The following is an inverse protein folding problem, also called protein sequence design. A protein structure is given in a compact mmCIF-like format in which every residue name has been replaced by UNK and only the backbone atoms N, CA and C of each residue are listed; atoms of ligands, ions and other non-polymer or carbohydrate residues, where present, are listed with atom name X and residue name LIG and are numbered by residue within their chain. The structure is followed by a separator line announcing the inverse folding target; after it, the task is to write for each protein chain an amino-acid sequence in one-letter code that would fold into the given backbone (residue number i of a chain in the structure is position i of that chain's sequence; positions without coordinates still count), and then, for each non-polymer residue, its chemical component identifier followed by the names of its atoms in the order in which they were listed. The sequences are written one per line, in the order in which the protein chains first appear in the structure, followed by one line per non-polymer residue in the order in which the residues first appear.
data_IF_076858877111
#
_entry.id   IF_076858877111
#
_cell.length_a   1.000
_cell.length_b   1.000
_cell.length_c   1.000
_cell.angle_alpha   90.00
_cell.angle_beta   90.00
_cell.angle_gamma   90.00
#
_symmetry.space_group_name_H-M   'P 1'
#
loop_
_entity.id
_entity.type
_entity.pdbx_description
1 polymer ?
#
# COMPACT_ATOMS: atom_id res chain seq x y z
N UNK A 1 -29.34 25.33 5.47
CA UNK A 1 -28.41 25.14 5.85
C UNK A 1 -27.71 23.69 5.05
N UNK A 2 -28.49 22.97 4.00
CA UNK A 2 -28.13 22.45 3.32
C UNK A 2 -27.59 22.48 1.68
N UNK A 3 -27.80 23.45 1.53
CA UNK A 3 -27.07 24.11 -0.20
C UNK A 3 -25.51 25.06 0.32
N UNK A 4 -25.49 24.61 1.30
CA UNK A 4 -23.79 25.08 2.37
C UNK A 4 -23.01 23.80 2.10
N UNK A 5 -23.42 23.09 2.69
CA UNK A 5 -22.65 21.80 2.66
C UNK A 5 -22.62 21.26 1.81
N UNK A 6 -23.47 21.27 0.42
CA UNK A 6 -23.48 20.56 -0.26
C UNK A 6 -22.06 21.38 -1.34
N UNK A 7 -21.78 22.67 -1.22
CA UNK A 7 -21.02 23.61 -2.02
C UNK A 7 -19.97 23.85 -1.64
N UNK A 8 -19.40 23.25 -0.26
CA UNK A 8 -18.27 23.04 0.95
C UNK A 8 -17.79 22.03 0.01
N UNK A 9 -18.82 20.65 0.07
CA UNK A 9 -17.95 19.48 -0.26
C UNK A 9 -17.44 18.98 -1.64
N UNK A 10 -18.42 19.98 -2.51
CA UNK A 10 -17.83 19.97 -3.71
C UNK A 10 -16.80 20.83 -4.41
N UNK A 11 -16.00 21.58 -3.02
CA UNK A 11 -14.53 22.14 -3.06
C UNK A 11 -13.74 21.43 -3.42
N UNK A 12 -12.98 21.15 -4.69
CA UNK A 12 -11.63 20.63 -4.84
C UNK A 12 -10.76 20.37 -4.01
N UNK A 13 -10.47 21.50 -3.45
CA UNK A 13 -9.27 21.76 -2.79
C UNK A 13 -9.42 21.49 -1.26
N UNK A 14 -10.72 21.82 -0.77
CA UNK A 14 -11.59 20.81 0.64
C UNK A 14 -11.53 19.60 0.65
N UNK A 15 -11.87 18.74 -0.30
CA UNK A 15 -11.87 17.37 -0.43
C UNK A 15 -10.69 16.75 -0.35
N UNK A 16 -9.65 17.01 -1.24
CA UNK A 16 -8.06 17.06 -1.40
C UNK A 16 -7.42 17.06 0.24
N UNK A 17 -7.40 18.03 1.16
CA UNK A 17 -6.74 18.68 2.09
C UNK A 17 -8.12 17.69 3.35
N UNK A 18 -9.04 17.53 3.06
CA UNK A 18 -9.88 16.95 3.94
C UNK A 18 -9.44 15.14 3.88
N UNK A 19 -9.14 14.33 2.64
CA UNK A 19 -8.69 13.07 2.21
C UNK A 19 -7.79 12.88 2.63
N UNK A 20 -6.33 13.76 2.46
CA UNK A 20 -4.89 13.67 2.44
C UNK A 20 -5.29 14.01 4.11
N UNK A 21 -5.68 14.68 5.13
CA UNK A 21 -5.77 14.97 6.41
C UNK A 21 -5.93 13.20 7.40
N UNK A 22 -7.22 13.16 6.55
CA UNK A 22 -7.71 11.64 7.34
C UNK A 22 -6.39 10.37 6.87
N UNK A 23 -5.75 10.28 5.52
CA UNK A 23 -4.79 9.35 5.16
C UNK A 23 -3.68 10.02 6.11
N UNK A 24 -3.16 10.90 6.15
CA UNK A 24 -2.12 11.54 7.27
C UNK A 24 -2.19 10.56 8.62
N UNK A 25 -3.44 10.75 9.01
CA UNK A 25 -3.92 10.83 10.51
C UNK A 25 -3.74 9.35 11.02
N UNK A 26 -4.47 8.25 9.80
CA UNK A 26 -3.93 6.62 9.53
C UNK A 26 -2.88 6.43 9.43
N UNK A 27 -2.56 6.47 8.65
CA UNK A 27 -1.21 5.86 7.80
C UNK A 27 0.34 6.44 8.57
N UNK A 28 0.05 7.89 9.08
CA UNK A 28 1.23 8.41 10.03
C UNK A 28 1.02 8.27 11.56
N UNK A 29 0.12 8.54 12.22
CA UNK A 29 -0.08 8.76 13.16
C UNK A 29 -0.54 7.21 13.95
N UNK A 30 -1.88 6.57 12.59
CA UNK A 30 -2.01 5.23 13.71
C UNK A 30 -1.02 4.57 13.43
N UNK A 31 -0.52 4.16 12.30
CA UNK A 31 0.65 3.34 12.69
C UNK A 31 1.56 3.68 13.24
N UNK A 32 1.92 4.61 13.44
CA UNK A 32 3.16 5.12 14.83
C UNK A 32 2.60 4.43 15.57
N UNK A 33 1.20 4.36 16.70
CA UNK A 33 0.87 4.17 17.70
C UNK A 33 1.15 2.55 17.79
N UNK A 34 0.70 1.76 17.05
CA UNK A 34 0.71 0.52 16.64
C UNK A 34 2.09 0.14 16.87
N UNK A 35 3.13 0.65 16.29
CA UNK A 35 4.07 0.25 16.42
C UNK A 35 4.73 0.31 17.81
N UNK A 36 4.34 1.73 18.49
CA UNK A 36 4.47 2.27 19.86
C UNK A 36 4.00 0.98 20.76
N UNK A 37 2.97 0.35 20.45
CA UNK A 37 2.18 -0.77 21.27
C UNK A 37 2.61 -2.19 21.29
N UNK A 38 3.17 -2.93 19.92
CA UNK A 38 3.29 -3.92 19.81
C UNK A 38 4.41 -4.48 20.20
N UNK A 39 5.59 -3.80 20.41
CA UNK A 39 6.51 -4.58 21.64
C UNK A 39 5.87 -4.93 22.63
N UNK A 40 4.98 -4.48 23.29
CA UNK A 40 5.03 -4.54 24.78
C UNK A 40 3.51 -5.66 24.61
N UNK A 41 3.00 -6.03 23.70
CA UNK A 41 2.39 -6.83 23.09
C UNK A 41 3.03 -8.10 23.26
N UNK A 42 4.04 -8.33 22.28
CA UNK A 42 4.95 -9.07 21.76
C UNK A 42 5.47 -9.77 23.17
N UNK A 43 6.36 -8.67 23.90
CA UNK A 43 6.68 -9.31 25.38
C UNK A 43 5.80 -10.39 25.76
N UNK A 44 4.26 -10.03 25.86
CA UNK A 44 3.08 -10.81 26.85
C UNK A 44 2.89 -11.82 26.21
N UNK A 45 3.23 -12.07 24.87
CA UNK A 45 2.77 -13.09 23.89
C UNK A 45 3.49 -13.97 23.29
N UNK A 46 5.22 -14.49 24.90
CA UNK A 46 5.95 -15.04 24.42
C UNK A 46 5.80 -16.77 24.24
N UNK A 47 4.84 -17.43 24.18
CA UNK A 47 4.63 -18.08 23.59
C UNK A 47 5.18 -19.17 22.81
N UNK A 48 5.87 -17.58 21.41
CA UNK A 48 6.77 -18.50 19.98
C UNK A 48 8.29 -18.60 20.48
N UNK A 49 8.78 -19.24 21.46
CA UNK A 49 9.91 -19.02 21.89
C UNK A 49 11.15 -19.05 20.87
N UNK A 50 10.82 -19.82 19.14
CA UNK A 50 11.67 -20.07 19.00
C UNK A 50 12.05 -19.02 17.92
N UNK A 51 11.72 -17.96 18.13
CA UNK A 51 11.91 -16.58 17.09
C UNK A 51 12.41 -15.35 17.74
N UNK A 52 12.98 -14.50 17.36
CA UNK A 52 13.71 -13.30 18.27
C UNK A 52 12.22 -12.69 18.47
N UNK A 53 12.40 -11.49 19.66
CA UNK A 53 11.80 -10.66 20.16
C UNK A 53 11.25 -10.01 18.76
N UNK A 54 12.27 -9.25 17.89
CA UNK A 54 12.42 -8.75 16.66
C UNK A 54 11.09 -8.85 15.51
N UNK A 55 11.18 -10.19 15.41
CA UNK A 55 10.69 -11.36 14.59
C UNK A 55 9.07 -11.12 14.94
N UNK A 56 8.83 -11.52 16.37
CA UNK A 56 7.63 -11.92 16.86
C UNK A 56 6.51 -9.89 16.77
N UNK A 57 7.49 -9.24 17.48
CA UNK A 57 6.75 -8.05 17.14
C UNK A 57 6.78 -7.51 16.27
N UNK A 58 7.65 -7.94 14.43
CA UNK A 58 7.32 -7.51 13.27
C UNK A 58 5.46 -8.71 12.83
N UNK A 59 5.50 -8.96 13.45
CA UNK A 59 4.26 -10.10 13.25
C UNK A 59 3.13 -9.47 13.80
N UNK A 60 3.14 -9.49 15.01
CA UNK A 60 2.34 -8.02 15.75
C UNK A 60 2.21 -7.11 14.99
N UNK A 61 2.69 -6.20 14.73
CA UNK A 61 2.92 -5.18 13.82
C UNK A 61 2.23 -4.94 12.67
N UNK A 62 2.65 -6.23 11.58
CA UNK A 62 1.67 -6.36 10.43
C UNK A 62 0.36 -7.08 10.42
N UNK A 63 0.09 -7.67 11.83
CA UNK A 63 -1.67 -8.09 11.95
C UNK A 63 -2.50 -7.12 12.80
N UNK A 64 -1.77 -6.04 13.73
CA UNK A 64 -2.66 -5.28 14.26
C UNK A 64 -2.77 -3.81 12.78
N UNK A 65 -1.73 -3.55 12.11
CA UNK A 65 -1.79 -2.77 11.04
C UNK A 65 -2.61 -3.39 9.99
N UNK A 66 -2.85 -4.87 9.26
CA UNK A 66 -3.71 -5.04 8.50
C UNK A 66 -5.55 -4.92 9.08
N UNK A 67 -5.40 -5.20 10.19
CA UNK A 67 -6.48 -5.12 11.20
C UNK A 67 -7.31 -3.86 11.06
N UNK A 68 -6.54 -2.87 11.85
CA UNK A 68 -6.89 -1.81 12.00
C UNK A 68 -7.13 -1.20 10.34
N UNK A 69 -6.32 -1.60 9.21
CA UNK A 69 -6.73 -1.06 7.87
C UNK A 69 -7.84 -1.86 6.78
N UNK A 70 -8.33 -2.85 7.27
CA UNK A 70 -9.73 -3.26 7.20
C UNK A 70 -10.87 -2.30 7.94
N UNK A 71 -10.51 -2.18 9.34
CA UNK A 71 -11.43 -1.38 9.49
C UNK A 71 -11.92 -0.07 9.26
N UNK A 72 -10.40 0.71 8.91
CA UNK A 72 -10.57 2.14 8.12
C UNK A 72 -10.94 2.40 6.95
N UNK A 73 -10.80 1.00 6.00
CA UNK A 73 -11.26 0.88 4.72
C UNK A 73 -12.78 1.26 4.62
N UNK A 74 -13.35 -0.61 5.80
CA UNK A 74 -14.76 -0.40 5.68
C UNK A 74 -15.50 1.35 6.39
N UNK A 75 -14.62 1.93 7.17
CA UNK A 75 -15.06 2.92 8.11
C UNK A 75 -15.24 4.15 6.32
N UNK A 76 -14.42 4.12 5.59
CA UNK A 76 -14.42 4.89 4.57
C UNK A 76 -15.38 4.83 3.25
N UNK A 77 -15.61 3.18 2.89
CA UNK A 77 -16.86 3.44 2.40
C UNK A 77 -17.59 3.86 2.66
N UNK A 78 -18.27 3.34 4.22
CA UNK A 78 -19.28 3.76 4.55
C UNK A 78 -19.61 5.55 4.70
N UNK A 79 -18.47 5.88 5.04
CA UNK A 79 -18.65 7.70 4.77
C UNK A 79 -18.74 7.85 3.29
N UNK A 80 -18.08 7.50 2.65
CA UNK A 80 -18.10 8.07 1.05
C UNK A 80 -19.54 7.08 0.05
N UNK A 81 -20.16 6.44 1.12
CA UNK A 81 -21.35 5.71 0.49
C UNK A 81 -20.45 4.97 -1.23
N UNK A 82 -19.68 4.29 -1.11
CA UNK A 82 -19.00 3.11 -2.57
C UNK A 82 -19.75 2.43 -2.22
N UNK A 83 -20.43 1.77 -3.38
CA UNK A 83 -21.38 0.23 -3.74
C UNK A 83 -19.75 -0.88 -3.34
N UNK A 84 -20.15 -1.54 -2.10
CA UNK A 84 -19.38 -2.26 -1.70
C UNK A 84 -19.74 -4.05 -2.76
N UNK A 85 -20.61 -3.81 -3.34
CA UNK A 85 -21.39 -4.95 -4.02
C UNK A 85 -20.72 -4.39 -5.71
N UNK A 86 -20.57 -3.25 -6.46
CA UNK A 86 -20.26 -2.31 -7.19
C UNK A 86 -18.50 -2.90 -7.32
N UNK A 87 -17.66 -3.34 -6.36
CA UNK A 87 -16.21 -3.46 -6.53
C UNK A 87 -16.10 -4.98 -6.48
N UNK A 88 -17.04 -5.71 -6.37
CA UNK A 88 -16.55 -6.99 -6.35
C UNK A 88 -17.52 -7.74 -7.76
N UNK A 89 -18.51 -6.98 -8.29
CA UNK A 89 -19.26 -7.18 -9.25
C UNK A 89 -18.17 -7.45 -10.37
N UNK A 90 -18.92 -8.38 -11.71
CA UNK A 90 -18.11 -8.61 -12.85
C UNK A 90 -16.50 -8.67 -13.18
N UNK A 91 -16.28 -9.62 -11.46
CA UNK A 91 -15.08 -10.18 -11.79
C UNK A 91 -14.48 -11.41 -12.30
N UNK A 92 -14.55 -11.60 -13.57
CA UNK A 92 -13.98 -13.36 -14.26
C UNK A 92 -12.92 -13.56 -13.77
N UNK A 93 -12.87 -15.06 -13.80
CA UNK A 93 -11.85 -15.77 -13.61
C UNK A 93 -10.56 -15.26 -14.64
N UNK A 94 -10.70 -15.35 -16.02
CA UNK A 94 -9.63 -14.45 -16.91
C UNK A 94 -9.07 -13.37 -16.38
N UNK A 95 -9.96 -12.34 -15.76
CA UNK A 95 -9.36 -10.87 -15.02
C UNK A 95 -8.50 -11.76 -14.51
N UNK A 96 -8.72 -12.49 -13.36
CA UNK A 96 -7.91 -12.80 -12.18
C UNK A 96 -6.16 -13.43 -12.56
N UNK A 97 -6.55 -14.08 -13.75
CA UNK A 97 -5.16 -14.28 -14.40
C UNK A 97 -4.23 -13.14 -15.08
N UNK A 98 -5.36 -12.38 -15.42
CA UNK A 98 -4.40 -11.29 -16.18
C UNK A 98 -3.98 -10.12 -14.96
N UNK A 99 -4.57 -10.23 -13.79
CA UNK A 99 -4.37 -9.81 -12.69
C UNK A 99 -2.87 -10.36 -12.42
N UNK A 100 -2.49 -11.60 -12.07
CA UNK A 100 -1.42 -12.23 -12.13
C UNK A 100 -0.13 -11.88 -13.02
N UNK A 101 -0.32 -11.76 -14.45
CA UNK A 101 0.35 -11.27 -15.40
C UNK A 101 0.89 -9.94 -15.27
N UNK A 102 -0.17 -9.27 -15.21
CA UNK A 102 -0.01 -7.43 -14.69
C UNK A 102 1.32 -7.05 -13.58
N UNK A 103 0.59 -8.11 -12.57
CA UNK A 103 1.68 -8.35 -11.26
C UNK A 103 3.15 -8.31 -11.61
N UNK A 104 3.44 -9.55 -12.60
CA UNK A 104 4.32 -9.81 -12.50
C UNK A 104 5.32 -8.72 -13.78
N UNK A 105 4.18 -8.83 -14.60
CA UNK A 105 4.67 -7.22 -15.06
C UNK A 105 4.98 -5.80 -14.33
N UNK A 106 4.18 -5.46 -13.81
CA UNK A 106 4.71 -4.40 -12.83
C UNK A 106 5.70 -4.44 -11.79
N UNK A 107 6.00 -5.48 -11.96
CA UNK A 107 7.60 -5.84 -11.06
C UNK A 107 8.43 -5.66 -11.76
N UNK A 108 8.55 -6.04 -12.88
CA UNK A 108 9.53 -6.32 -14.31
C UNK A 108 9.61 -4.81 -14.21
N UNK A 109 9.20 -3.57 -14.26
CA UNK A 109 9.19 -2.30 -15.24
C UNK A 109 9.68 -1.88 -13.62
N UNK A 110 9.39 -2.14 -12.40
CA UNK A 110 9.51 -1.07 -11.08
C UNK A 110 11.19 -1.90 -10.96
N UNK A 111 11.46 -3.06 -11.18
CA UNK A 111 12.59 -3.25 -11.04
C UNK A 111 13.79 -2.52 -12.02
N UNK A 112 13.62 -2.86 -13.48
CA UNK A 112 13.91 -1.51 -14.39
C UNK A 112 13.88 0.01 -13.52
N UNK A 113 13.12 0.65 -13.76
CA UNK A 113 12.99 1.90 -12.63
C UNK A 113 13.90 1.82 -11.34
N UNK A 114 13.46 0.86 -10.90
CA UNK A 114 15.01 1.11 -9.51
C UNK A 114 16.45 0.91 -9.80
N UNK A 115 16.50 -0.04 -10.66
CA UNK A 115 17.87 0.06 -11.39
C UNK A 115 18.15 1.28 -12.21
N UNK A 116 17.99 1.73 -12.63
CA UNK A 116 17.88 3.50 -13.39
C UNK A 116 18.27 4.29 -12.46
N UNK A 117 17.07 4.24 -11.27
CA UNK A 117 17.31 5.05 -10.22
C UNK A 117 18.48 4.79 -9.31
N UNK A 118 19.10 3.62 -8.95
CA UNK A 118 20.21 3.51 -8.25
C UNK A 118 21.80 4.11 -8.92
N UNK A 119 21.24 3.89 -10.21
CA UNK A 119 22.40 4.41 -10.78
C UNK A 119 22.52 5.77 -10.98
N UNK A 120 21.34 6.83 -11.12
CA UNK A 120 21.09 8.06 -11.01
C UNK A 120 22.04 8.86 -9.43
N UNK A 121 21.32 7.73 -8.61
CA UNK A 121 21.95 8.13 -6.88
C UNK A 121 23.40 7.97 -7.20
N UNK A 122 24.18 6.88 -7.50
CA UNK A 122 24.98 6.42 -7.61
C UNK A 122 26.04 7.68 -8.34
N UNK A 123 25.54 7.81 -9.29
CA UNK A 123 26.30 9.23 -10.23
C UNK A 123 25.79 10.57 -9.36
N UNK A 124 25.33 11.16 -8.84
CA UNK A 124 24.91 12.28 -8.05
C UNK A 124 25.43 12.20 -6.92
N UNK A 125 25.20 10.84 -5.72
CA UNK A 125 24.91 11.10 -4.63
C UNK A 125 26.49 9.79 -4.14
N UNK A 126 27.96 9.64 -4.84
CA UNK A 126 28.69 8.99 -4.55
C UNK A 126 29.24 8.26 -3.60
N UNK A 127 29.36 9.40 -2.47
CA UNK A 127 29.33 8.98 -0.70
C UNK A 127 28.38 8.30 -0.17
N UNK A 128 27.16 8.44 -0.54
CA UNK A 128 26.25 8.38 0.59
C UNK A 128 24.80 6.95 -0.11
N UNK A 129 25.24 6.70 -1.39
CA UNK A 129 24.62 5.65 -2.60
C UNK A 129 25.77 3.89 -1.73
N UNK A 130 25.02 3.34 -1.99
CA UNK A 130 25.18 1.75 -1.47
C UNK A 130 25.84 1.29 -2.65
N UNK A 131 27.40 1.04 -1.96
CA UNK A 131 28.48 0.61 -3.58
C UNK A 131 28.20 -1.17 -4.19
N UNK A 132 27.18 -1.79 -3.36
CA UNK A 132 26.80 -3.17 -3.66
C UNK A 132 25.68 -3.71 -3.29
N UNK A 133 25.55 -4.79 -4.35
CA UNK A 133 23.79 -5.21 -4.32
C UNK A 133 23.55 -5.74 -3.08
N UNK A 134 24.46 -6.21 -2.62
CA UNK A 134 23.94 -6.77 -1.06
C UNK A 134 23.30 -5.17 0.23
N UNK A 135 24.29 -4.33 -0.09
CA UNK A 135 23.76 -2.77 0.38
C UNK A 135 22.67 -2.22 -0.19
N UNK A 136 22.29 -2.20 -1.37
CA UNK A 136 21.27 -2.35 -1.66
C UNK A 136 19.80 -3.01 -1.65
N UNK A 137 19.57 -4.16 -1.87
CA UNK A 137 19.09 -4.88 -0.81
C UNK A 137 18.55 -4.87 0.93
N UNK A 138 19.73 -4.98 1.23
CA UNK A 138 19.31 -4.43 3.09
C UNK A 138 18.35 -3.14 2.86
N UNK A 139 18.88 -1.81 2.15
CA UNK A 139 18.18 -0.62 2.49
C UNK A 139 16.44 -1.08 1.64
N UNK A 140 16.86 -1.44 0.54
CA UNK A 140 15.44 -1.97 0.15
C UNK A 140 14.47 -2.65 1.27
N UNK A 141 15.00 -3.86 1.89
CA UNK A 141 14.67 -4.79 3.22
C UNK A 141 14.35 -3.89 4.58
N UNK A 142 14.75 -2.72 4.20
CA UNK A 142 14.24 -2.15 5.37
C UNK A 142 12.77 -1.48 5.46
N UNK A 143 12.31 -0.93 6.64
CA UNK A 143 10.57 0.04 7.09
C UNK A 143 9.77 -1.04 7.16
N UNK A 144 8.91 -0.77 6.49
CA UNK A 144 7.61 -1.72 6.42
C UNK A 144 7.79 -3.01 5.94
N UNK A 145 8.65 -3.42 4.86
CA UNK A 145 9.15 -4.47 3.79
C UNK A 145 9.55 -5.75 4.84
N UNK A 146 9.75 -5.60 5.97
CA UNK A 146 10.91 -5.89 6.73
C UNK A 146 10.06 -6.67 7.86
N UNK A 147 8.62 -6.46 8.10
CA UNK A 147 7.36 -6.65 8.95
C UNK A 147 6.60 -7.79 8.01
N UNK A 148 6.66 -7.43 6.59
CA UNK A 148 6.11 -8.56 6.08
C UNK A 148 7.52 -10.06 5.74
N UNK A 149 8.29 -9.56 5.65
CA UNK A 149 9.69 -10.77 5.55
C UNK A 149 9.39 -11.41 7.20
N UNK A 150 9.25 -11.08 8.32
CA UNK A 150 9.10 -11.63 9.53
C UNK A 150 7.52 -12.15 9.79
N UNK A 151 6.91 -11.93 9.11
CA UNK A 151 5.67 -12.49 9.12
C UNK A 151 5.69 -13.83 8.73
N UNK A 152 5.89 -13.57 6.91
CA UNK A 152 6.58 -14.99 6.08
C UNK A 152 7.23 -16.13 6.52
N UNK A 153 8.31 -15.93 7.38
CA UNK A 153 8.96 -16.44 8.13
C UNK A 153 8.51 -17.36 9.54
N UNK A 154 7.87 -16.48 10.28
CA UNK A 154 7.23 -16.65 12.04
C UNK A 154 6.09 -17.79 11.21
N UNK A 155 5.18 -17.18 10.63
CA UNK A 155 3.59 -17.63 10.46
C UNK A 155 3.74 -18.96 9.45
N UNK A 156 2.75 -19.58 9.42
CA UNK A 156 2.55 -20.49 8.59
C UNK A 156 2.06 -19.58 7.19
N UNK A 157 2.30 -19.98 5.89
CA UNK A 157 2.47 -19.22 5.09
C UNK A 157 0.65 -18.90 4.39
N UNK A 158 -0.34 -19.46 4.78
CA UNK A 158 -1.63 -18.85 4.26
C UNK A 158 -2.42 -18.20 5.40
N UNK A 159 -1.68 -18.35 6.72
CA UNK A 159 -2.22 -17.17 8.11
C UNK A 159 -1.19 -15.99 7.19
N UNK A 160 0.09 -16.29 6.73
CA UNK A 160 0.57 -14.73 6.04
C UNK A 160 0.23 -14.22 5.28
N UNK A 161 0.07 -15.07 4.19
CA UNK A 161 -0.69 -14.45 2.67
C UNK A 161 -2.27 -13.96 2.99
N UNK A 162 -2.67 -14.20 4.28
CA UNK A 162 -4.08 -13.84 4.78
C UNK A 162 -4.12 -12.62 4.72
N UNK A 163 -3.15 -12.32 6.21
CA UNK A 163 -2.72 -10.74 7.02
C UNK A 163 -1.91 -9.47 5.58
N UNK A 164 -1.19 -10.26 4.75
CA UNK A 164 -0.84 -9.33 4.13
C UNK A 164 -1.75 -8.97 2.99
N UNK A 165 -2.66 -9.97 2.38
CA UNK A 165 -4.12 -9.82 1.54
C UNK A 165 -4.96 -8.85 2.03
N UNK A 166 -4.96 -8.89 3.97
CA UNK A 166 -6.13 -8.05 4.32
C UNK A 166 -5.44 -6.50 3.86
N UNK A 167 -4.65 -6.46 4.18
CA UNK A 167 -3.35 -5.20 4.13
C UNK A 167 -3.61 -4.65 2.33
N UNK A 168 -2.69 -5.51 1.79
CA UNK A 168 -2.98 -4.62 0.33
C UNK A 168 -4.06 -4.52 -0.13
N UNK A 169 -5.29 -5.58 -0.47
CA UNK A 169 -6.75 -5.54 -0.25
C UNK A 169 -7.25 -3.98 0.32
N UNK A 170 -6.95 -3.57 1.28
CA UNK A 170 -7.45 -2.44 1.97
C UNK A 170 -6.76 -1.33 1.09
N UNK A 171 -5.83 -1.14 0.32
CA UNK A 171 -5.05 0.04 0.06
C UNK A 171 -5.68 -0.20 -1.32
N UNK A 172 -5.92 -1.49 -1.92
CA UNK A 172 -6.52 -1.12 -3.25
C UNK A 172 -7.79 -0.74 -3.40
N UNK A 173 -8.60 -1.18 -2.56
CA UNK A 173 -9.99 -0.60 -2.49
C UNK A 173 -10.19 1.11 -2.18
N UNK A 174 -9.14 1.28 -0.72
CA UNK A 174 -9.36 2.75 -0.56
C UNK A 174 -8.86 3.50 -1.95
N UNK A 175 -7.62 3.39 -2.24
CA UNK A 175 -7.40 3.86 -3.31
C UNK A 175 -8.10 4.02 -4.73
N UNK A 176 -8.20 2.30 -5.44
CA UNK A 176 -9.00 2.42 -6.62
C UNK A 176 -10.82 2.75 -6.53
N UNK A 177 -11.42 2.09 -5.34
CA UNK A 177 -12.55 2.07 -5.37
C UNK A 177 -13.06 3.53 -4.79
N UNK A 178 -12.66 3.66 -3.37
CA UNK A 178 -13.02 4.68 -2.59
C UNK A 178 -12.75 6.38 -3.11
N UNK A 179 -11.31 6.24 -3.25
CA UNK A 179 -10.36 7.69 -3.59
C UNK A 179 -11.01 8.30 -4.79
N UNK A 180 -10.89 7.39 -5.81
CA UNK A 180 -10.73 8.08 -7.48
C UNK A 180 -12.61 8.23 -7.39
N UNK A 181 -13.62 7.61 -6.76
CA UNK A 181 -14.97 7.88 -6.70
C UNK A 181 -15.13 8.74 -6.06
N UNK A 182 -14.65 9.38 -4.83
CA UNK A 182 -14.38 10.35 -4.18
C UNK A 182 -13.94 11.74 -5.34
N UNK A 183 -12.69 11.76 -6.07
CA UNK A 183 -12.33 12.39 -6.60
C UNK A 183 -13.21 12.64 -8.28
N UNK A 184 -13.95 11.47 -9.03
CA UNK A 184 -14.40 11.20 -9.91
C UNK A 184 -15.53 12.57 -10.25
N UNK A 185 -15.94 12.82 -9.46
CA UNK A 185 -16.57 14.19 -9.77
C UNK A 185 -16.63 15.21 -10.32
N UNK A 186 -14.91 15.71 -9.86
CA UNK A 186 -14.07 16.59 -10.10
C UNK A 186 -13.52 16.47 -12.07
N UNK A 187 -13.83 15.31 -12.49
CA UNK A 187 -13.03 14.96 -13.50
C UNK A 187 -12.20 13.06 -13.67
N UNK A 188 -12.16 12.65 -14.22
CA UNK A 188 -11.42 11.23 -14.22
C UNK A 188 -9.97 11.20 -14.52
N UNK A 189 -9.59 12.84 -14.85
CA UNK A 189 -8.11 12.93 -15.16
C UNK A 189 -7.57 13.67 -13.57
N UNK A 190 -8.35 14.18 -12.58
CA UNK A 190 -8.07 14.35 -11.53
C UNK A 190 -8.04 13.93 -10.89
N UNK A 191 -9.07 12.60 -10.64
CA UNK A 191 -9.36 11.27 -9.78
C UNK A 191 -8.13 10.71 -9.85
N UNK A 192 -7.76 10.49 -11.30
CA UNK A 192 -6.63 9.42 -11.76
C UNK A 192 -5.52 9.68 -10.49
N UNK A 193 -5.15 11.29 -10.79
CA UNK A 193 -3.45 12.09 -10.80
C UNK A 193 -4.20 11.97 -9.02
N UNK A 194 -5.27 12.28 -8.58
CA UNK A 194 -5.05 12.34 -7.33
C UNK A 194 -4.64 11.51 -6.52
N UNK A 195 -5.68 10.15 -6.70
CA UNK A 195 -4.97 8.78 -6.08
C UNK A 195 -4.38 8.44 -6.16
N UNK A 196 -3.34 8.08 -7.56
CA UNK A 196 -2.16 7.46 -7.80
C UNK A 196 -0.93 8.73 -7.09
N UNK A 197 -1.22 10.13 -6.83
CA UNK A 197 -0.17 10.53 -6.04
C UNK A 197 -0.32 10.56 -4.40
N UNK A 198 -1.61 10.28 -3.96
CA UNK A 198 -1.93 10.07 -2.86
C UNK A 198 -1.13 8.48 -2.60
N UNK A 199 -1.43 7.77 -3.12
CA UNK A 199 -0.84 6.16 -3.01
C UNK A 199 0.71 6.18 -3.21
N UNK A 200 1.07 7.14 -4.04
CA UNK A 200 2.60 6.99 -4.01
C UNK A 200 3.17 7.53 -2.33
N UNK A 201 2.42 8.70 -2.13
CA UNK A 201 2.84 9.41 -0.66
C UNK A 201 2.87 8.44 0.27
N UNK A 202 1.70 7.84 0.65
CA UNK A 202 2.01 6.68 1.95
C UNK A 202 2.97 5.78 2.09
N UNK A 203 3.50 5.36 0.63
CA UNK A 203 4.62 4.48 0.42
C UNK A 203 5.97 4.95 1.13
N UNK A 204 6.00 6.54 1.27
CA UNK A 204 7.18 7.18 1.78
C UNK A 204 6.96 6.81 3.21
N UNK A 205 5.66 6.95 3.73
CA UNK A 205 5.69 7.14 5.15
C UNK A 205 6.36 5.42 6.00
N UNK A 206 6.85 5.95 7.34
CA UNK A 206 7.56 5.21 8.07
C UNK A 206 8.50 4.50 7.22
N UNK A 207 9.74 5.18 6.11
CA UNK A 207 10.81 4.30 5.75
C UNK A 207 11.42 4.97 6.54
N UNK A 208 12.85 4.16 6.88
CA UNK A 208 14.01 5.09 7.61
C UNK A 208 14.73 6.12 6.87
N UNK A 209 14.91 6.00 5.18
CA UNK A 209 15.53 6.75 4.57
C UNK A 209 14.98 7.41 3.12
N UNK A 210 15.04 8.26 2.52
CA UNK A 210 14.65 8.17 0.88
C UNK A 210 15.21 6.54 0.26
N UNK A 211 16.54 6.89 0.51
CA UNK A 211 17.29 5.43 -0.13
C UNK A 211 16.50 3.97 -0.46
N UNK A 212 15.84 3.96 1.05
CA UNK A 212 14.70 2.54 1.74
C UNK A 212 13.39 3.42 0.72
N UNK A 213 12.73 4.31 0.88
CA UNK A 213 11.32 4.59 0.16
C UNK A 213 11.35 4.57 -1.43
N UNK A 214 12.76 4.23 -1.84
CA UNK A 214 12.67 4.77 -3.76
C UNK A 214 12.21 3.28 -4.05
N UNK A 215 12.41 2.23 -3.37
CA UNK A 215 11.44 0.99 -4.09
C UNK A 215 10.33 0.72 -3.71
N UNK A 216 9.66 0.94 -2.59
CA UNK A 216 8.08 1.08 -2.94
C UNK A 216 7.57 2.36 -3.41
N UNK A 217 7.88 3.55 -3.57
CA UNK A 217 7.63 4.49 -4.21
C UNK A 217 7.65 4.49 -5.76
N UNK A 218 8.56 3.82 -6.32
CA UNK A 218 8.97 3.45 -7.83
C UNK A 218 7.96 2.38 -8.12
N UNK A 219 7.58 1.02 -7.58
CA UNK A 219 6.50 0.60 -7.59
C UNK A 219 5.26 0.75 -7.26
N UNK A 220 4.67 1.69 -6.04
CA UNK A 220 3.39 2.40 -6.05
C UNK A 220 3.67 3.40 -7.63
N UNK A 221 4.37 4.21 -8.22
CA UNK A 221 4.11 4.69 -9.48
C UNK A 221 3.57 4.01 -10.13
N UNK A 222 4.52 2.94 -10.33
CA UNK A 222 3.88 1.65 -11.86
C UNK A 222 2.51 1.32 -11.43
N UNK A 223 2.33 0.85 -10.05
CA UNK A 223 1.44 -0.15 -9.46
C UNK A 223 0.10 1.18 -9.74
N UNK A 224 0.21 1.91 -9.21
CA UNK A 224 -0.25 3.48 -8.95
C UNK A 224 -1.04 3.46 -11.00
N UNK A 225 -0.43 3.81 -11.56
CA UNK A 225 -0.57 4.65 -12.88
C UNK A 225 -1.15 3.22 -13.28
N UNK A 226 -1.01 2.01 -13.69
CA UNK A 226 -1.82 0.48 -14.20
C UNK A 226 -2.90 0.72 -13.40
N UNK A 227 -2.86 0.56 -12.15
CA UNK A 227 -4.18 -0.31 -11.42
C UNK A 227 -5.44 1.06 -11.35
N UNK A 228 -4.85 1.83 -11.63
CA UNK A 228 -6.01 3.03 -11.53
C UNK A 228 -6.40 2.95 -13.62
N UNK A 229 -5.55 3.12 -14.42
CA UNK A 229 -6.28 3.09 -15.82
C UNK A 229 -7.04 1.54 -15.83
N UNK A 230 -6.69 0.45 -15.28
CA UNK A 230 -7.56 -0.85 -15.41
C UNK A 230 -9.15 -0.25 -14.51
N UNK A 231 -8.73 0.10 -13.33
CA UNK A 231 -10.14 0.56 -12.26
C UNK A 231 -10.82 1.13 -13.33
N UNK A 232 -10.70 2.35 -14.13
CA UNK A 232 -11.03 3.20 -14.85
C UNK A 232 -12.06 2.51 -15.79
N UNK A 233 -11.16 1.51 -16.60
CA UNK A 233 -12.11 0.79 -17.56
C UNK A 233 -12.97 -0.11 -17.15
N UNK A 234 -12.46 -0.98 -16.53
CA UNK A 234 -13.17 -1.87 -15.63
C UNK A 234 -13.41 -1.70 -14.17
N UNK A 235 -14.71 -1.58 -13.27
CA UNK A 235 -14.27 -0.70 -12.25
C UNK A 235 -14.47 -2.11 -10.80
N UNK A 236 -13.66 -3.46 -11.45
CA UNK A 236 -13.09 -4.49 -10.04
C UNK A 236 -11.47 -4.39 -9.79
N UNK A 237 -12.06 -4.30 -8.57
CA UNK A 237 -10.79 -4.42 -7.78
C UNK A 237 -9.80 -5.53 -7.46
N UNK A 238 -11.10 -6.77 -7.82
CA UNK A 238 -10.41 -7.99 -7.41
C UNK A 238 -9.00 -8.44 -7.92
N UNK A 239 -9.09 -8.19 -9.63
CA UNK A 239 -7.57 -8.47 -10.14
C UNK A 239 -7.09 -7.13 -9.98
N UNK A 240 -6.78 -6.05 -9.65
CA UNK A 240 -6.08 -5.22 -8.97
C UNK A 240 -5.27 -6.10 -7.90
N UNK A 241 -6.29 -6.25 -6.43
CA UNK A 241 -5.39 -7.40 -5.80
C UNK A 241 -4.48 -7.93 -5.84
N UNK A 242 -5.15 -8.74 -6.90
CA UNK A 242 -4.47 -10.47 -7.31
C UNK A 242 -3.02 -9.93 -7.73
N UNK A 243 -2.89 -8.76 -8.93
CA UNK A 243 -2.14 -7.77 -9.38
C UNK A 243 -0.40 -7.38 -8.19
N UNK A 244 -1.56 -6.71 -7.19
CA UNK A 244 -0.69 -6.06 -6.34
C UNK A 244 -0.06 -7.49 -5.01
N UNK A 245 -0.85 -8.19 -4.99
CA UNK A 245 -0.31 -9.12 -4.36
C UNK A 245 0.90 -10.41 -5.26
N UNK A 246 0.54 -10.44 -6.11
CA UNK A 246 1.35 -11.33 -7.09
C UNK A 246 2.94 -10.20 -7.00
N UNK A 247 2.43 -8.76 -7.13
CA UNK A 247 4.04 -7.88 -7.50
C UNK A 247 4.19 -8.16 -5.86
N UNK A 248 4.13 -7.99 -4.36
CA UNK A 248 4.23 -7.99 -3.43
C UNK A 248 5.15 -9.61 -3.68
N UNK A 249 4.50 -10.57 -3.62
CA UNK A 249 5.76 -11.91 -3.69
C UNK A 249 6.71 -11.71 -4.06
N UNK A 250 6.90 -11.56 -5.56
CA UNK A 250 7.69 -11.41 -6.37
C UNK A 250 9.13 -10.35 -5.44
N UNK A 251 8.72 -9.20 -5.11
CA UNK A 251 9.32 -8.25 -4.28
C UNK A 251 9.88 -8.96 -2.75
N UNK A 252 8.93 -9.69 -2.24
CA UNK A 252 9.74 -10.08 -0.88
C UNK A 252 9.70 -11.57 -0.71
N UNK A 253 9.20 -12.74 -1.58
CA UNK A 253 9.70 -13.96 -1.66
C UNK A 253 11.26 -13.93 -2.49
#
# INVERSE_FOLDING_TARGET
MSNYAISLTQNLIFQLLLTTTILITFYYHGKKLIFKISPVVAIKTSVIKQYSLTQITGVIELSLVASCHVLFCALLILISNTDILTIFKNTSVINCFYGILIGVGSVGISILFCTLGMKIIESFSPETAPKTLEGWMAVANAGWIRHHKHTLKVLPFLLSLLIITMQIGSEEIIFRAVLTNVFIQNGTTFAFISSTVLFVFMQTLHMPSKTSAMFPVIGAIVMGITHEFLYLEDPSVIPLIISHLTFFIFTVL
#
